data_IF_343591126620
#
_entry.id   IF_343591126620
#
_cell.length_a   1.000
_cell.length_b   1.000
_cell.length_c   1.000
_cell.angle_alpha   90.00
_cell.angle_beta   90.00
_cell.angle_gamma   90.00
#
_symmetry.space_group_name_H-M   'P 1'
#
loop_
_entity.id
_entity.type
_entity.pdbx_description
1 polymer ?
#
# COMPACT_ATOMS: atom_id res chain seq x y z
N UNK A 1 -9.31 11.75 -16.43
CA UNK A 1 -9.44 12.71 -14.95
C UNK A 1 -8.22 11.42 -14.19
N UNK A 2 -7.17 12.33 -13.77
CA UNK A 2 -6.21 11.55 -12.72
C UNK A 2 -6.32 11.28 -11.53
N UNK A 3 -6.41 10.46 -11.05
CA UNK A 3 -7.11 9.92 -9.02
C UNK A 3 -5.44 10.05 -9.06
N UNK A 4 -5.29 11.52 -7.77
CA UNK A 4 -3.97 11.51 -6.96
C UNK A 4 -3.85 11.05 -6.01
N UNK A 5 -4.99 10.17 -5.89
CA UNK A 5 -4.45 9.44 -4.68
C UNK A 5 -3.93 8.17 -4.09
N UNK A 6 -3.39 7.72 -3.17
CA UNK A 6 -2.90 6.36 -3.12
C UNK A 6 -3.73 4.93 -2.75
N UNK A 7 -3.48 3.84 -2.99
CA UNK A 7 -3.92 2.79 -2.82
C UNK A 7 -3.10 2.10 -1.74
N UNK A 8 -4.07 1.80 -0.61
CA UNK A 8 -4.11 0.82 0.26
C UNK A 8 -4.63 -0.84 -0.05
N UNK A 9 -3.47 -1.58 0.21
CA UNK A 9 -4.04 -2.47 0.49
C UNK A 9 -3.93 -3.19 2.09
N UNK A 10 -5.40 -2.99 2.52
CA UNK A 10 -5.32 -3.71 4.27
C UNK A 10 -5.76 -5.14 4.23
N UNK A 11 -4.95 -6.44 5.18
CA UNK A 11 -5.52 -7.37 5.47
C UNK A 11 -6.07 -7.41 6.71
N UNK A 12 -7.00 -8.17 7.14
CA UNK A 12 -7.20 -8.57 8.65
C UNK A 12 -5.97 -9.01 8.95
N UNK A 13 -5.77 -8.76 10.13
CA UNK A 13 -4.63 -9.65 10.99
C UNK A 13 -5.18 -10.51 12.14
N UNK A 14 -6.58 -11.06 12.35
CA UNK A 14 -6.52 -12.25 12.76
C UNK A 14 -7.31 -13.54 11.83
N UNK A 15 -7.72 -13.07 10.29
CA UNK A 15 -8.25 -13.95 9.44
C UNK A 15 -7.80 -13.24 8.06
N UNK A 16 -6.65 -13.78 7.31
CA UNK A 16 -5.77 -13.28 6.40
C UNK A 16 -6.58 -13.36 5.20
N UNK A 17 -7.62 -13.97 4.99
CA UNK A 17 -8.28 -13.92 3.68
C UNK A 17 -9.41 -13.21 3.42
N UNK A 18 -9.52 -12.30 4.74
CA UNK A 18 -10.13 -10.52 4.67
C UNK A 18 -9.61 -9.80 4.22
N UNK A 19 -9.49 -8.99 3.15
CA UNK A 19 -8.93 -7.90 2.80
C UNK A 19 -9.29 -6.60 2.18
N UNK A 20 -8.63 -5.47 2.15
CA UNK A 20 -9.91 -4.41 1.38
C UNK A 20 -8.81 -3.61 0.76
N UNK A 21 -9.31 -3.31 -0.42
CA UNK A 21 -8.34 -2.48 -1.44
C UNK A 21 -9.17 -0.74 -1.60
N UNK A 22 -8.53 0.08 -0.43
CA UNK A 22 -9.06 1.14 -0.28
C UNK A 22 -8.21 2.53 -0.82
N UNK A 23 -8.60 3.64 -1.16
CA UNK A 23 -8.21 5.06 -2.11
C UNK A 23 -7.21 5.23 -0.43
N UNK A 24 -6.27 5.79 -0.53
CA UNK A 24 -5.85 6.87 0.69
C UNK A 24 -4.98 8.00 0.05
N UNK A 25 -5.18 9.09 1.02
CA UNK A 25 -5.10 10.62 0.50
C UNK A 25 -3.37 10.79 0.04
N UNK A 26 -3.05 11.17 -0.82
CA UNK A 26 -1.45 12.11 -0.66
C UNK A 26 -0.76 12.50 -0.05
N UNK A 27 -0.22 12.27 -0.08
CA UNK A 27 0.81 12.45 1.38
C UNK A 27 1.49 13.99 0.67
N UNK A 28 1.69 14.67 1.88
CA UNK A 28 2.36 16.04 1.82
C UNK A 28 4.16 15.38 1.38
N UNK A 29 4.61 16.04 0.62
CA UNK A 29 6.34 16.52 0.62
C UNK A 29 7.06 16.53 1.11
N UNK A 30 8.49 16.39 1.99
CA UNK A 30 9.20 17.24 2.58
C UNK A 30 10.38 17.68 1.55
N UNK A 31 11.13 18.40 2.22
CA UNK A 31 12.19 18.47 1.25
C UNK A 31 13.09 17.70 0.27
N UNK A 32 13.44 16.88 -0.06
CA UNK A 32 13.83 16.39 -0.88
C UNK A 32 13.29 15.07 -1.30
N UNK A 33 12.26 15.18 -0.91
CA UNK A 33 11.06 14.24 -0.92
C UNK A 33 10.54 14.16 -2.73
N UNK A 34 10.74 12.78 -2.81
CA UNK A 34 10.24 12.68 -4.96
C UNK A 34 9.27 11.91 -4.11
N UNK A 35 7.80 11.90 -5.04
CA UNK A 35 6.23 11.33 -5.53
C UNK A 35 6.31 10.43 -6.60
N UNK A 36 6.42 9.35 -6.72
CA UNK A 36 6.24 8.28 -7.76
C UNK A 36 4.83 8.04 -8.03
N UNK A 37 4.58 8.18 -9.07
CA UNK A 37 3.61 7.07 -9.28
C UNK A 37 3.73 5.64 -9.83
N UNK A 38 3.01 4.41 -9.21
CA UNK A 38 3.54 3.11 -9.68
C UNK A 38 2.53 2.16 -10.38
N UNK A 39 2.91 1.95 -11.66
CA UNK A 39 1.53 1.30 -12.80
C UNK A 39 1.76 0.36 -12.11
N UNK A 40 2.62 -0.82 -11.62
CA UNK A 40 2.25 -2.13 -11.64
C UNK A 40 3.19 -2.16 -10.12
N UNK A 41 2.28 -3.47 -9.36
CA UNK A 41 3.41 -4.41 -8.35
C UNK A 41 2.99 -5.28 -8.47
N UNK A 42 4.09 -6.17 -7.29
CA UNK A 42 3.61 -7.40 -7.09
C UNK A 42 4.09 -7.51 -5.65
N UNK A 43 3.58 -8.55 -4.76
CA UNK A 43 3.43 -9.07 -3.41
C UNK A 43 4.43 -10.31 -3.91
N UNK A 44 5.69 -10.33 -2.79
CA UNK A 44 6.80 -11.47 -3.00
C UNK A 44 6.56 -11.94 -1.39
N UNK A 45 7.04 -13.42 -1.36
CA UNK A 45 7.09 -13.99 -0.08
C UNK A 45 7.62 -13.29 1.36
N UNK A 46 8.75 -12.11 0.83
CA UNK A 46 9.19 -11.08 2.02
C UNK A 46 7.99 -10.31 2.35
N UNK A 47 7.25 -10.15 1.60
CA UNK A 47 6.47 -9.39 1.90
C UNK A 47 5.34 -9.54 2.92
N UNK A 48 5.34 -11.08 2.65
CA UNK A 48 3.97 -11.59 3.37
C UNK A 48 4.52 -11.94 5.22
N UNK A 49 5.90 -12.63 5.10
CA UNK A 49 6.68 -12.72 5.86
C UNK A 49 6.74 -11.73 7.24
N UNK A 50 6.81 -10.27 6.85
CA UNK A 50 6.42 -9.80 7.51
C UNK A 50 4.99 -8.84 8.31
N UNK A 51 4.28 -9.68 7.62
CA UNK A 51 2.96 -9.62 8.15
C UNK A 51 2.67 -10.57 8.92
N UNK A 52 3.35 -11.89 8.98
CA UNK A 52 3.14 -12.78 10.06
C UNK A 52 4.31 -12.27 11.49
N UNK A 53 5.46 -11.72 11.40
CA UNK A 53 5.63 -11.08 12.36
C UNK A 53 5.56 -10.11 13.02
N UNK A 54 4.47 -8.84 12.46
CA UNK A 54 3.87 -7.99 13.21
C UNK A 54 2.99 -8.49 14.61
#
# INVERSE_FOLDING_TARGET
MQNSDGVDFLVQKQDWSKFEVTTSPRPTLEEGEILFSVDRFALTANNISYALSG
#
